data_IF_712183656358
#
_entry.id   IF_712183656358
#
_cell.length_a   1.000
_cell.length_b   1.000
_cell.length_c   1.000
_cell.angle_alpha   90.00
_cell.angle_beta   90.00
_cell.angle_gamma   90.00
#
_symmetry.space_group_name_H-M   'P 1'
#
loop_
_entity.id
_entity.type
_entity.pdbx_description
1 polymer ?
#
# COMPACT_ATOMS: atom_id res chain seq x y z
N UNK A 1 17.45 29.85 -21.15
CA UNK A 1 16.47 29.43 -19.99
C UNK A 1 16.52 30.16 -19.00
N UNK A 2 15.06 30.12 -18.33
CA UNK A 2 15.06 31.15 -17.63
C UNK A 2 14.50 30.18 -16.06
N UNK A 3 14.89 30.87 -15.01
CA UNK A 3 14.44 30.48 -13.51
C UNK A 3 13.51 30.11 -13.32
N UNK A 4 12.77 29.01 -12.96
CA UNK A 4 11.32 28.64 -12.42
C UNK A 4 11.05 29.20 -11.23
N UNK A 5 9.84 29.52 -11.02
CA UNK A 5 9.11 30.28 -9.49
C UNK A 5 7.62 29.95 -9.77
N UNK A 6 7.01 29.92 -8.47
CA UNK A 6 5.81 30.34 -8.53
C UNK A 6 4.87 28.96 -8.41
N UNK A 7 6.03 27.59 -7.67
CA UNK A 7 5.62 26.73 -7.86
C UNK A 7 4.51 26.01 -6.84
N UNK A 8 3.39 25.39 -7.93
CA UNK A 8 2.29 24.99 -6.86
C UNK A 8 1.63 23.48 -7.31
N UNK A 9 1.02 22.57 -6.59
CA UNK A 9 0.25 21.28 -6.92
C UNK A 9 -0.70 21.31 -6.57
N UNK A 10 -0.94 20.42 -7.27
CA UNK A 10 -2.56 19.53 -7.05
C UNK A 10 -3.03 18.56 -7.79
N UNK A 11 -3.39 17.59 -7.25
CA UNK A 11 -4.23 16.43 -7.35
C UNK A 11 -5.08 16.02 -7.72
N UNK A 12 -5.73 15.19 -8.93
CA UNK A 12 -7.60 15.60 -9.08
C UNK A 12 -8.48 14.13 -7.72
N UNK A 13 -9.23 14.30 -8.02
CA UNK A 13 -10.10 13.36 -7.15
C UNK A 13 -9.62 11.86 -7.61
N UNK A 14 -9.34 11.17 -6.35
CA UNK A 14 -8.85 9.91 -6.29
C UNK A 14 -9.38 8.65 -5.34
N UNK A 15 -9.29 7.52 -5.67
CA UNK A 15 -9.86 6.76 -4.95
C UNK A 15 -9.38 6.45 -3.15
N UNK A 16 -8.57 6.61 -2.80
CA UNK A 16 -8.32 6.79 -1.28
C UNK A 16 -8.16 8.14 -0.80
N UNK A 17 -8.75 9.57 -1.66
CA UNK A 17 -8.48 11.03 -1.13
C UNK A 17 -7.41 11.48 -0.83
N UNK A 18 -6.33 10.79 -1.55
CA UNK A 18 -4.83 11.30 -1.33
C UNK A 18 -4.81 12.64 -1.94
N UNK A 19 -4.54 13.82 -0.94
CA UNK A 19 -4.67 15.04 -1.41
C UNK A 19 -3.32 15.80 -0.52
N UNK A 20 -2.39 16.93 -1.43
CA UNK A 20 -1.33 17.69 -0.36
C UNK A 20 -1.81 18.16 0.85
N UNK A 21 -1.28 17.84 1.98
CA UNK A 21 -1.76 18.37 3.20
C UNK A 21 -0.88 19.51 3.50
N UNK A 22 0.33 20.21 2.83
CA UNK A 22 0.45 21.55 2.81
C UNK A 22 0.97 22.01 1.23
N UNK A 23 0.54 23.35 1.50
CA UNK A 23 1.60 23.84 -0.49
C UNK A 23 3.03 23.46 -0.70
N UNK A 24 2.87 23.04 -1.98
CA UNK A 24 4.40 22.58 -2.03
C UNK A 24 5.50 23.44 -2.16
N UNK A 25 6.34 23.08 -1.79
CA UNK A 25 8.14 23.82 -0.89
C UNK A 25 9.15 23.46 -1.43
N UNK A 26 9.69 24.25 -2.75
CA UNK A 26 10.78 24.31 -3.60
C UNK A 26 11.20 25.33 -3.39
N UNK A 27 12.49 25.25 -3.34
CA UNK A 27 13.70 26.32 -3.69
C UNK A 27 13.25 27.11 -4.35
N UNK A 28 13.59 28.44 -4.26
CA UNK A 28 12.85 29.54 -5.68
C UNK A 28 13.62 30.48 -5.33
N UNK A 29 14.57 30.98 -6.50
CA UNK A 29 13.87 30.68 -7.86
C UNK A 29 15.04 29.41 -8.26
N UNK A 30 14.10 28.34 -9.18
CA UNK A 30 14.70 27.03 -9.25
C UNK A 30 15.71 27.67 -10.77
N UNK A 31 17.06 27.63 -10.31
CA UNK A 31 18.04 27.99 -11.69
C UNK A 31 18.29 26.89 -12.73
N UNK A 32 18.54 26.92 -14.21
CA UNK A 32 18.65 26.17 -14.63
C UNK A 32 19.67 25.29 -14.57
N UNK A 33 19.76 24.19 -14.62
CA UNK A 33 20.80 22.93 -14.77
C UNK A 33 20.57 22.75 -12.93
N UNK A 34 19.94 23.17 -12.60
CA UNK A 34 20.20 23.00 -11.17
C UNK A 34 19.30 22.14 -10.62
N UNK A 35 19.01 20.87 -9.91
CA UNK A 35 18.07 20.03 -9.29
C UNK A 35 17.91 20.86 -8.33
N UNK A 36 16.50 20.63 -7.83
CA UNK A 36 16.10 20.51 -6.25
C UNK A 36 15.13 19.38 -5.21
N UNK A 37 15.05 19.28 -4.18
CA UNK A 37 14.29 18.12 -3.49
C UNK A 37 13.73 19.15 -2.91
N UNK A 38 12.29 18.29 -2.69
CA UNK A 38 11.07 18.59 -2.18
C UNK A 38 10.74 17.33 -1.46
N UNK A 39 9.88 17.68 -0.46
CA UNK A 39 9.44 16.77 0.48
C UNK A 39 7.61 17.80 0.25
N UNK A 40 6.42 16.92 0.10
CA UNK A 40 5.41 16.84 -0.11
C UNK A 40 4.57 16.31 1.24
N UNK A 41 4.19 16.57 2.48
CA UNK A 41 3.38 16.28 2.71
C UNK A 41 1.98 16.12 2.48
N UNK A 42 1.31 14.53 2.35
CA UNK A 42 0.07 14.13 2.12
C UNK A 42 -0.62 13.81 2.94
N UNK A 43 -2.06 13.92 3.15
CA UNK A 43 -3.50 12.79 3.67
C UNK A 43 -4.00 12.26 2.72
N UNK A 44 -5.40 12.01 3.54
CA UNK A 44 -6.17 10.98 2.73
C UNK A 44 -7.66 11.73 3.22
N UNK A 45 -7.74 13.03 2.98
CA UNK A 45 -8.85 13.83 3.94
C UNK A 45 -9.84 14.34 2.64
N UNK A 46 -9.59 14.00 1.51
CA UNK A 46 -9.59 14.96 0.16
C UNK A 46 -10.60 14.05 -0.39
N UNK A 47 -11.10 14.92 -1.40
CA UNK A 47 -12.09 13.84 -2.45
C UNK A 47 -11.96 12.90 -2.98
N UNK A 48 -12.99 12.19 -2.87
CA UNK A 48 -12.70 10.91 -3.20
C UNK A 48 -13.11 10.48 -5.16
N UNK A 49 -12.56 9.81 -6.01
CA UNK A 49 -13.47 9.24 -6.84
C UNK A 49 -12.91 7.91 -7.45
N UNK A 50 -13.50 6.78 -7.58
CA UNK A 50 -12.86 5.60 -7.71
C UNK A 50 -12.14 5.75 -9.42
N UNK A 51 -10.82 5.28 -9.42
CA UNK A 51 -9.98 5.32 -10.32
C UNK A 51 -9.23 4.17 -10.87
N UNK A 52 -9.36 3.97 -12.20
CA UNK A 52 -8.66 2.80 -12.87
C UNK A 52 -7.65 2.98 -13.03
N UNK A 53 -6.22 2.14 -13.51
CA UNK A 53 -6.25 1.57 -11.95
C UNK A 53 -6.40 2.47 -10.30
N UNK A 54 -6.84 1.31 -9.77
CA UNK A 54 -7.40 1.68 -8.23
C UNK A 54 -6.60 2.70 -7.67
N UNK A 55 -4.79 2.91 -7.40
CA UNK A 55 -4.28 4.22 -7.12
C UNK A 55 -3.63 4.63 -7.95
N UNK A 56 -4.38 4.79 -8.98
CA UNK A 56 -3.56 5.88 -10.34
C UNK A 56 -3.89 7.36 -9.51
N UNK A 57 -3.36 8.17 -9.99
CA UNK A 57 -3.29 9.79 -9.13
C UNK A 57 -2.84 10.53 -10.45
N UNK A 58 -3.54 11.42 -10.68
CA UNK A 58 -3.68 12.76 -11.46
C UNK A 58 -3.11 13.48 -11.04
N UNK A 59 -2.22 14.11 -11.48
CA UNK A 59 -1.28 15.55 -10.68
C UNK A 59 -1.15 16.53 -11.51
N UNK A 60 -1.55 17.76 -11.27
CA UNK A 60 -0.83 18.93 -11.86
C UNK A 60 0.14 19.18 -11.01
N UNK A 61 0.99 20.12 -11.85
CA UNK A 61 1.94 21.29 -11.54
C UNK A 61 2.20 22.15 -11.77
N UNK A 62 2.19 23.47 -11.45
CA UNK A 62 2.34 24.78 -12.00
C UNK A 62 3.48 25.50 -11.36
N UNK A 63 4.21 26.29 -12.25
CA UNK A 63 4.94 27.20 -12.13
C UNK A 63 4.87 28.39 -13.04
N UNK A 64 5.86 29.44 -13.34
CA UNK A 64 5.56 30.99 -13.76
C UNK A 64 5.91 30.19 -15.60
N UNK A 65 5.90 29.48 -16.13
CA UNK A 65 5.87 29.14 -17.43
C UNK A 65 4.07 28.56 -17.55
N UNK A 66 4.18 27.42 -17.31
CA UNK A 66 2.74 27.11 -17.43
C UNK A 66 1.85 25.80 -16.57
N UNK A 67 1.45 25.20 -16.84
CA UNK A 67 0.47 24.13 -15.59
C UNK A 67 1.08 22.74 -16.65
N UNK A 68 1.57 21.92 -15.59
CA UNK A 68 1.64 20.66 -16.37
C UNK A 68 1.11 19.19 -15.81
N UNK A 69 0.79 18.50 -16.58
CA UNK A 69 0.00 17.50 -16.09
C UNK A 69 0.84 16.21 -16.40
N UNK A 70 0.80 15.27 -15.04
CA UNK A 70 1.02 14.01 -15.37
C UNK A 70 0.46 13.01 -14.32
N UNK A 71 0.37 11.75 -14.80
CA UNK A 71 -0.25 10.49 -13.82
C UNK A 71 1.15 9.74 -13.02
N UNK A 72 0.82 8.82 -11.63
CA UNK A 72 1.26 8.16 -11.06
C UNK A 72 0.71 6.89 -10.40
N UNK A 73 1.41 5.88 -10.45
CA UNK A 73 0.51 4.90 -10.03
C UNK A 73 1.48 4.90 -8.12
N UNK A 74 0.36 5.00 -6.94
CA UNK A 74 0.81 4.99 -5.71
C UNK A 74 0.95 3.33 -4.96
N UNK A 75 2.05 3.62 -4.57
CA UNK A 75 2.05 1.78 -4.20
C UNK A 75 0.84 1.80 -2.70
N UNK A 76 0.48 0.88 -2.71
CA UNK A 76 -1.37 0.45 -1.85
C UNK A 76 -0.79 1.06 -0.63
N UNK A 77 0.60 -0.01 0.47
CA UNK A 77 1.12 0.47 1.34
C UNK A 77 1.27 1.89 1.76
N UNK A 78 1.62 2.94 1.13
CA UNK A 78 1.20 3.88 1.49
C UNK A 78 -0.01 4.54 1.98
N UNK A 79 -0.91 4.20 1.65
CA UNK A 79 -2.20 3.73 2.59
C UNK A 79 -2.68 2.81 3.80
N UNK A 80 -1.39 2.04 4.32
CA UNK A 80 -1.76 0.96 5.22
C UNK A 80 -1.55 1.77 6.65
N UNK A 81 -2.24 2.00 7.70
CA UNK A 81 -2.47 2.53 8.73
C UNK A 81 -1.81 1.67 9.98
N UNK A 82 -1.06 2.34 11.12
CA UNK A 82 -0.42 1.98 11.90
C UNK A 82 -1.14 1.17 12.73
N UNK A 83 -2.51 1.24 13.23
CA UNK A 83 -3.94 1.16 13.30
C UNK A 83 -4.14 -0.02 13.27
N UNK A 84 -3.53 -0.83 12.60
CA UNK A 84 -3.67 -2.16 11.08
C UNK A 84 -3.84 -4.03 12.20
N UNK A 85 -3.59 -3.51 13.64
CA UNK A 85 -3.11 -5.00 14.39
C UNK A 85 -4.77 -5.35 14.70
N UNK A 86 -4.95 -6.61 14.22
CA UNK A 86 -6.60 -6.77 14.59
C UNK A 86 -6.25 -7.62 15.84
N UNK A 87 -6.90 -7.67 16.65
CA UNK A 87 -6.90 -8.48 18.26
C UNK A 87 -7.53 -9.93 17.29
N UNK A 88 -6.65 -11.28 17.50
CA UNK A 88 -7.37 -12.42 17.80
C UNK A 88 -8.61 -12.79 17.25
N UNK A 89 -9.40 -13.13 18.51
CA UNK A 89 -10.72 -13.13 18.43
C UNK A 89 -11.56 -12.11 17.18
N UNK A 90 -11.40 -10.89 16.81
CA UNK A 90 -12.17 -10.56 16.39
C UNK A 90 -11.80 -10.87 14.77
N UNK A 91 -9.92 -11.06 14.77
CA UNK A 91 -9.52 -11.96 13.00
C UNK A 91 -10.51 -13.01 12.72
N UNK A 92 -10.43 -14.07 13.85
CA UNK A 92 -11.16 -14.98 13.45
C UNK A 92 -12.93 -15.16 13.43
N UNK A 93 -13.27 -14.33 13.75
CA UNK A 93 -15.10 -14.19 13.63
C UNK A 93 -14.99 -13.26 12.17
N UNK A 94 -13.83 -12.33 12.03
CA UNK A 94 -14.34 -11.22 10.76
C UNK A 94 -13.79 -12.72 9.52
N UNK A 95 -12.90 -13.02 9.57
CA UNK A 95 -12.57 -14.32 8.94
C UNK A 95 -13.28 -15.35 8.35
N UNK A 96 -14.55 -15.83 9.59
CA UNK A 96 -15.55 -16.53 8.95
C UNK A 96 -16.54 -15.79 8.01
N UNK A 97 -16.37 -14.87 9.05
CA UNK A 97 -18.16 -13.60 8.33
C UNK A 97 -17.52 -12.93 7.11
N UNK A 98 -16.70 -13.21 6.65
CA UNK A 98 -16.00 -12.72 5.51
C UNK A 98 -16.18 -13.87 4.20
N UNK A 99 -17.04 -13.86 3.11
CA UNK A 99 -17.79 -14.72 2.32
C UNK A 99 -16.47 -15.54 1.65
N UNK A 100 -16.19 -17.21 1.56
CA UNK A 100 -15.56 -17.80 1.01
C UNK A 100 -15.13 -16.83 -0.86
N UNK A 101 -16.31 -16.77 -1.18
CA UNK A 101 -16.05 -15.67 -2.64
C UNK A 101 -15.42 -15.05 -3.22
N UNK A 102 -14.90 -13.80 -1.96
CA UNK A 102 -14.34 -12.66 -1.75
C UNK A 102 -12.78 -13.29 -0.78
N UNK A 103 -12.83 -15.05 -0.96
CA UNK A 103 -11.34 -15.28 -0.76
C UNK A 103 -10.50 -15.31 -1.78
N UNK A 104 -9.41 -14.59 -2.25
CA UNK A 104 -8.18 -14.86 -3.62
C UNK A 104 -7.31 -15.19 -3.44
N UNK A 105 -6.62 -16.49 -3.69
CA UNK A 105 -5.33 -16.80 -3.37
C UNK A 105 -4.12 -17.01 -4.58
N UNK A 106 -2.89 -16.12 -4.27
CA UNK A 106 -2.21 -16.04 -5.12
C UNK A 106 -0.52 -16.42 -4.50
N UNK A 107 -0.10 -17.28 -5.83
CA UNK A 107 1.68 -18.00 -5.48
C UNK A 107 2.33 -16.74 -5.47
N UNK A 108 3.28 -16.55 -4.12
CA UNK A 108 4.13 -15.76 -3.99
C UNK A 108 6.01 -16.29 -3.94
N UNK A 109 6.60 -15.76 -4.65
CA UNK A 109 8.26 -16.07 -3.90
C UNK A 109 8.66 -15.46 -2.91
N UNK A 110 9.24 -16.27 -1.72
CA UNK A 110 9.61 -15.97 -0.65
C UNK A 110 11.07 -15.93 -0.71
N UNK A 111 11.55 -16.17 -1.69
CA UNK A 111 13.15 -16.35 -1.32
C UNK A 111 13.68 -17.98 -0.80
N UNK A 112 14.73 -17.27 0.08
CA UNK A 112 15.26 -17.93 1.30
C UNK A 112 14.72 -17.19 2.54
N UNK A 113 13.40 -16.69 2.65
CA UNK A 113 12.85 -15.91 3.86
C UNK A 113 12.26 -17.34 4.54
N UNK A 114 12.38 -16.89 5.98
CA UNK A 114 11.92 -17.55 7.35
C UNK A 114 10.40 -16.86 7.24
N UNK A 115 9.99 -17.87 8.49
CA UNK A 115 8.49 -17.27 8.16
C UNK A 115 8.73 -15.93 9.51
N UNK A 116 9.58 -16.11 10.43
CA UNK A 116 9.69 -15.16 11.07
C UNK A 116 10.66 -14.02 10.48
N UNK A 117 11.68 -14.11 9.44
CA UNK A 117 11.97 -12.95 8.63
C UNK A 117 10.84 -12.59 7.65
N UNK A 118 10.02 -13.29 7.18
CA UNK A 118 8.58 -12.83 6.53
C UNK A 118 7.51 -11.95 7.75
N UNK A 119 7.71 -12.02 8.67
CA UNK A 119 6.27 -11.09 9.27
C UNK A 119 7.15 -10.11 9.94
N UNK A 120 8.52 -10.49 10.04
CA UNK A 120 9.00 -9.22 10.59
C UNK A 120 9.32 -7.82 9.61
N UNK A 121 9.38 -8.39 7.96
CA UNK A 121 9.51 -7.48 6.69
C UNK A 121 8.20 -6.69 6.83
N UNK A 122 7.11 -7.36 6.43
CA UNK A 122 5.91 -7.30 6.41
C UNK A 122 5.37 -6.19 7.37
N UNK A 123 5.67 -6.32 8.55
CA UNK A 123 5.66 -5.69 9.96
C UNK A 123 5.93 -3.98 9.57
N UNK A 124 7.13 -4.02 9.29
CA UNK A 124 7.93 -2.72 8.59
C UNK A 124 6.56 -2.04 8.00
N UNK A 125 5.61 -2.88 7.18
CA UNK A 125 5.17 -1.51 6.03
C UNK A 125 3.79 -1.70 6.82
N UNK A 126 3.39 -1.97 8.12
CA UNK A 126 2.27 -2.40 8.60
C UNK A 126 1.72 -3.69 8.25
N UNK A 127 1.77 -4.41 7.98
CA UNK A 127 1.00 -5.74 7.53
C UNK A 127 1.45 -6.72 8.85
N UNK A 128 0.83 -6.70 9.94
CA UNK A 128 0.74 -7.27 11.06
C UNK A 128 0.31 -9.21 11.37
N UNK A 129 1.63 -9.69 11.97
CA UNK A 129 1.23 -10.91 12.32
C UNK A 129 0.54 -10.92 13.32
N UNK A 130 -0.28 -11.74 13.35
CA UNK A 130 -1.43 -11.90 15.02
C UNK A 130 -1.52 -13.23 15.42
N UNK A 131 -1.49 -14.18 14.71
CA UNK A 131 -0.39 -15.28 14.77
C UNK A 131 0.18 -16.33 14.13
N UNK A 132 0.92 -17.24 14.29
CA UNK A 132 2.01 -18.13 13.76
C UNK A 132 1.47 -19.24 14.25
N UNK A 133 1.13 -20.42 13.67
CA UNK A 133 0.97 -21.72 13.79
C UNK A 133 2.00 -22.50 12.71
N UNK A 134 2.15 -23.85 13.31
CA UNK A 134 3.16 -24.71 12.49
C UNK A 134 1.62 -26.05 12.88
N UNK A 135 1.77 -26.79 11.46
CA UNK A 135 0.00 -27.71 11.11
C UNK A 135 0.91 -28.51 9.93
N UNK A 136 1.36 -29.47 10.49
CA UNK A 136 2.29 -30.94 9.51
C UNK A 136 3.15 -29.94 9.19
N UNK A 137 4.14 -29.83 9.66
CA UNK A 137 5.16 -28.79 9.10
C UNK A 137 5.31 -27.70 8.83
N UNK A 138 3.91 -27.18 8.36
CA UNK A 138 3.99 -26.18 7.63
C UNK A 138 3.46 -25.01 8.30
N UNK A 139 4.39 -23.34 8.21
CA UNK A 139 4.34 -22.35 9.10
C UNK A 139 3.11 -21.69 8.32
N UNK A 140 2.11 -21.18 9.18
CA UNK A 140 0.99 -20.53 8.52
C UNK A 140 0.74 -19.38 9.59
N UNK A 141 1.23 -18.19 8.49
CA UNK A 141 1.24 -16.82 9.24
C UNK A 141 -0.57 -16.29 8.85
N UNK A 142 -1.39 -16.09 9.97
CA UNK A 142 -2.47 -15.08 10.14
C UNK A 142 -2.23 -13.51 10.49
N UNK A 143 -2.56 -12.82 9.30
CA UNK A 143 -2.08 -11.36 9.55
C UNK A 143 -3.39 -10.22 8.90
N UNK A 144 -3.04 -9.24 9.33
CA UNK A 144 -4.26 -7.99 9.45
C UNK A 144 -3.25 -6.44 8.50
N UNK A 145 -3.97 -6.11 7.58
CA UNK A 145 -3.67 -4.68 7.71
C UNK A 145 -5.08 -3.71 7.40
N UNK A 146 -4.72 -2.46 7.97
CA UNK A 146 -6.22 -1.91 7.85
C UNK A 146 -5.43 -0.59 6.55
N UNK A 147 -6.84 -0.43 6.05
CA UNK A 147 -6.62 1.12 4.64
C UNK A 147 -6.83 2.15 5.31
N UNK A 148 -6.36 3.54 5.07
CA UNK A 148 -6.78 4.88 5.28
C UNK A 148 -8.10 4.95 5.87
N UNK A 149 -9.06 4.27 4.65
CA UNK A 149 -10.35 4.68 4.49
C UNK A 149 -11.38 3.70 5.65
N UNK A 150 -10.58 3.22 6.19
CA UNK A 150 -10.80 1.85 7.19
C UNK A 150 -11.51 0.60 6.79
N UNK A 151 -10.69 -0.01 5.32
CA UNK A 151 -11.13 -1.19 5.16
C UNK A 151 -10.12 -2.21 5.37
N UNK A 152 -10.75 -3.20 5.80
CA UNK A 152 -9.68 -4.66 6.53
C UNK A 152 -9.45 -5.08 5.56
N UNK A 153 -8.22 -5.81 5.31
CA UNK A 153 -7.54 -6.82 4.71
C UNK A 153 -6.98 -7.62 5.76
N UNK A 154 -7.69 -9.44 5.48
CA UNK A 154 -6.99 -10.27 6.20
C UNK A 154 -6.01 -11.22 5.81
N UNK A 155 -4.88 -11.51 5.75
CA UNK A 155 -4.30 -12.43 5.01
C UNK A 155 -4.00 -13.73 6.09
N UNK A 156 -3.86 -14.72 4.64
CA UNK A 156 -2.83 -16.28 5.41
C UNK A 156 -2.11 -16.07 4.64
N UNK A 157 -0.75 -17.01 5.09
CA UNK A 157 0.45 -17.47 4.54
C UNK A 157 1.04 -18.42 4.32
N UNK A 158 0.63 -19.09 3.46
CA UNK A 158 1.57 -20.73 4.05
C UNK A 158 2.00 -21.19 3.58
N UNK A 159 3.48 -21.32 4.35
CA UNK A 159 4.69 -21.61 4.22
C UNK A 159 5.08 -23.12 4.31
N UNK A 160 5.28 -24.00 2.61
CA UNK A 160 5.84 -24.98 2.95
C UNK A 160 7.31 -25.03 3.18
N UNK A 161 7.97 -25.97 4.11
CA UNK A 161 9.63 -26.17 4.12
C UNK A 161 10.11 -26.80 2.73
N UNK A 162 11.40 -25.94 2.42
CA UNK A 162 11.78 -26.51 1.10
C UNK A 162 11.02 -25.94 -0.09
N UNK A 163 9.71 -25.52 0.02
CA UNK A 163 8.98 -25.05 -0.98
C UNK A 163 9.59 -23.47 -1.02
N UNK A 164 10.14 -22.74 -1.92
CA UNK A 164 10.42 -21.10 -1.90
C UNK A 164 9.02 -20.58 -2.05
N UNK A 165 8.04 -21.43 -3.12
CA UNK A 165 6.51 -20.69 -3.48
C UNK A 165 5.83 -20.63 -2.43
N UNK A 166 5.57 -19.70 -1.85
CA UNK A 166 4.22 -19.78 -0.63
C UNK A 166 3.02 -18.96 -0.83
N UNK A 167 1.47 -19.53 -0.35
CA UNK A 167 0.60 -19.28 -1.37
C UNK A 167 -0.16 -17.97 0.21
N UNK A 168 -0.21 -17.46 -0.77
CA UNK A 168 -1.08 -16.07 -0.08
C UNK A 168 -2.65 -16.07 -0.56
N UNK A 169 -3.57 -16.35 0.90
CA UNK A 169 -4.97 -16.15 0.81
C UNK A 169 -5.49 -14.84 1.42
N UNK A 170 -5.91 -13.98 0.88
CA UNK A 170 -6.42 -12.54 0.98
C UNK A 170 -8.28 -12.75 0.92
N UNK A 171 -8.66 -12.10 2.10
CA UNK A 171 -10.48 -11.80 2.52
C UNK A 171 -10.33 -10.79 2.56
N UNK A 172 -11.10 -9.81 2.11
CA UNK A 172 -11.90 -8.50 2.41
C UNK A 172 -12.64 -8.56 1.75
N UNK A 173 -14.00 -7.12 2.20
CA UNK A 173 -14.83 -6.82 1.93
C UNK A 173 -15.22 -6.08 0.66
N UNK A 174 -14.18 -5.74 0.24
CA UNK A 174 -13.63 -4.93 -1.17
C UNK A 174 -12.53 -5.42 -1.65
N UNK A 175 -12.90 -6.22 -2.74
CA UNK A 175 -12.32 -7.28 -3.82
C UNK A 175 -11.44 -6.07 -4.22
N UNK A 176 -11.82 -5.12 -4.78
CA UNK A 176 -10.66 -4.12 -5.92
C UNK A 176 -9.51 -3.85 -4.80
N UNK A 177 -9.01 -4.07 -3.77
CA UNK A 177 -7.93 -4.06 -2.97
C UNK A 177 -7.34 -5.15 -2.96
N UNK A 178 -7.47 -6.18 -3.35
CA UNK A 178 -6.83 -7.45 -2.94
C UNK A 178 -5.66 -7.58 -4.00
N UNK A 179 -5.46 -7.19 -5.44
CA UNK A 179 -4.90 -7.07 -6.14
C UNK A 179 -3.73 -6.66 -6.14
N UNK A 180 -3.81 -4.99 -5.72
CA UNK A 180 -3.16 -4.07 -4.72
C UNK A 180 -1.77 -4.36 -3.40
N UNK A 181 -3.15 -5.11 -2.51
CA UNK A 181 -1.78 -5.66 -1.87
C UNK A 181 -1.49 -7.16 -1.81
N UNK A 182 -1.72 -8.05 -3.15
CA UNK A 182 -0.94 -9.29 -3.46
C UNK A 182 -0.32 -8.41 -4.10
N UNK A 183 0.50 -7.46 -4.89
CA UNK A 183 1.31 -6.92 -5.19
C UNK A 183 2.61 -6.27 -4.47
N UNK A 184 1.95 -5.57 -3.41
CA UNK A 184 2.48 -5.23 -2.32
C UNK A 184 3.41 -6.44 -1.35
N UNK A 185 2.71 -7.11 -0.99
CA UNK A 185 3.04 -8.68 -0.66
C UNK A 185 4.82 -8.80 -1.85
N UNK A 186 4.77 -9.04 -2.93
CA UNK A 186 5.48 -9.22 -4.13
C UNK A 186 6.58 -8.81 -3.59
N UNK A 187 6.41 -7.20 -3.33
CA UNK A 187 6.74 -5.88 -3.54
C UNK A 187 8.26 -6.05 -2.64
N UNK A 188 7.45 -6.20 -1.36
CA UNK A 188 8.39 -6.25 0.17
C UNK A 188 9.49 -7.89 0.48
N UNK A 189 8.29 -8.92 -0.52
CA UNK A 189 9.59 -10.08 -0.61
C UNK A 189 10.23 -9.78 -1.08
N UNK A 190 10.98 -9.21 -2.15
CA UNK A 190 12.04 -8.94 -3.30
C UNK A 190 12.88 -7.69 -2.97
N UNK A 191 12.25 -6.95 -2.18
CA UNK A 191 13.24 -6.15 -1.46
C UNK A 191 14.28 -6.31 -0.22
#
# INVERSE_FOLDING_TARGET
MQAMTGFAIQFNKNSFGLTPAQPLQVQAPLQPNFPADASLQLATTGPVQKMDPLTNLQVAIKNNVDVFYFSCVVPMHVFYVEDGLMDKRVFLATWKDIPAQNELQFSLDAGPLTADQLAQRLQQNNIFTIAKRNVDGQDMLYQSLKLTNGIWVLAELKIQPGNPRITLSLKTRALEVAHGVHQIYELILHS
#
